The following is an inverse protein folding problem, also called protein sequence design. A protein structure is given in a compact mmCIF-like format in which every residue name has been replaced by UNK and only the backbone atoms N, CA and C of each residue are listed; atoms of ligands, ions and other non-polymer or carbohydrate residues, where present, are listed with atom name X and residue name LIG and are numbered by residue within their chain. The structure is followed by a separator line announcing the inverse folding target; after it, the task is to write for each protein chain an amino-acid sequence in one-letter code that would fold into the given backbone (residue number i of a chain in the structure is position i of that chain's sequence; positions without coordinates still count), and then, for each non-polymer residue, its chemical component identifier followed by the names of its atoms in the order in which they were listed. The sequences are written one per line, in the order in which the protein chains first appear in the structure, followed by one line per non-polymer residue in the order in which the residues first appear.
data_IF_781595241140
#
_entry.id   IF_781595241140
#
_cell.length_a   1.000
_cell.length_b   1.000
_cell.length_c   1.000
_cell.angle_alpha   90.00
_cell.angle_beta   90.00
_cell.angle_gamma   90.00
#
_symmetry.space_group_name_H-M   'P 1'
#
loop_
_entity.id
_entity.type
_entity.pdbx_description
1 polymer ?
#
# COMPACT_ATOMS: atom_id res chain seq x y z
N UNK A 1 -64.84 -35.80 -16.74
CA UNK A 1 -65.02 -34.68 -15.53
C UNK A 1 -63.04 -34.50 -15.14
N UNK A 2 -62.70 -33.88 -15.96
CA UNK A 2 -62.53 -32.52 -15.31
C UNK A 2 -61.23 -32.80 -13.92
N UNK A 3 -60.27 -31.43 -13.90
CA UNK A 3 -58.40 -31.02 -13.26
C UNK A 3 -57.90 -32.08 -13.57
N UNK A 4 -56.51 -32.09 -13.76
CA UNK A 4 -55.99 -30.53 -13.14
C UNK A 4 -54.50 -30.45 -13.68
N UNK A 5 -53.71 -29.46 -13.08
CA UNK A 5 -52.18 -29.02 -13.04
C UNK A 5 -51.93 -28.51 -14.34
N UNK A 6 -52.06 -26.97 -14.14
CA UNK A 6 -51.07 -26.18 -14.92
C UNK A 6 -49.55 -26.67 -14.95
N UNK A 7 -48.90 -25.77 -16.32
CA UNK A 7 -47.56 -25.44 -16.70
C UNK A 7 -47.76 -23.79 -16.62
N UNK A 8 -46.79 -23.65 -15.82
CA UNK A 8 -46.20 -21.80 -15.88
C UNK A 8 -45.43 -21.98 -16.78
N UNK A 9 -45.10 -21.09 -17.56
CA UNK A 9 -44.44 -20.63 -18.93
C UNK A 9 -43.68 -19.40 -17.79
N UNK A 10 -42.35 -19.83 -17.38
CA UNK A 10 -41.43 -18.98 -17.08
C UNK A 10 -41.06 -17.91 -18.22
N UNK A 11 -42.02 -16.72 -18.35
CA UNK A 11 -40.94 -15.37 -19.05
C UNK A 11 -39.56 -15.40 -19.15
N UNK A 12 -38.39 -16.08 -19.98
CA UNK A 12 -37.20 -15.68 -20.24
C UNK A 12 -37.23 -14.19 -20.01
N UNK A 13 -37.28 -13.03 -19.00
CA UNK A 13 -37.21 -12.08 -19.46
C UNK A 13 -35.08 -11.18 -19.75
N UNK A 14 -34.52 -11.87 -20.78
CA UNK A 14 -33.06 -11.33 -21.14
C UNK A 14 -33.24 -10.26 -21.75
N UNK A 15 -32.92 -9.08 -20.81
CA UNK A 15 -32.24 -8.53 -20.62
C UNK A 15 -30.79 -8.18 -21.28
N UNK A 16 -31.03 -7.98 -22.65
CA UNK A 16 -29.86 -7.73 -23.41
C UNK A 16 -29.34 -6.07 -22.85
N UNK A 17 -27.90 -6.38 -22.99
CA UNK A 17 -27.02 -5.11 -22.44
C UNK A 17 -27.63 -4.67 -23.29
N UNK A 18 -28.12 -3.06 -22.74
CA UNK A 18 -27.87 -1.45 -24.07
C UNK A 18 -26.78 -1.36 -24.45
N UNK A 19 -26.26 -1.23 -25.33
CA UNK A 19 -25.27 -0.71 -26.23
C UNK A 19 -25.86 0.99 -25.82
N UNK A 20 -25.11 1.43 -24.55
CA UNK A 20 -24.62 2.72 -24.34
C UNK A 20 -23.51 3.71 -25.51
N UNK A 21 -24.85 4.21 -26.13
CA UNK A 21 -24.30 5.37 -27.37
C UNK A 21 -22.79 5.65 -26.70
N UNK A 22 -22.21 5.87 -27.85
CA UNK A 22 -20.31 5.98 -26.88
C UNK A 22 -20.50 7.95 -27.48
N UNK A 23 -20.15 8.09 -26.13
CA UNK A 23 -20.29 9.82 -25.64
C UNK A 23 -19.28 10.23 -27.26
N UNK A 24 -19.53 11.25 -27.80
CA UNK A 24 -19.00 11.79 -29.33
C UNK A 24 -17.90 12.27 -29.10
N UNK A 25 -17.45 12.48 -27.96
CA UNK A 25 -16.21 13.01 -27.17
C UNK A 25 -15.48 12.10 -26.08
N UNK A 26 -14.92 11.14 -26.49
CA UNK A 26 -14.56 9.86 -25.43
C UNK A 26 -12.88 10.27 -25.73
N UNK A 27 -12.24 10.32 -24.58
CA UNK A 27 -10.86 10.62 -24.93
C UNK A 27 -9.63 9.41 -25.37
N UNK A 28 -10.59 7.61 -25.76
CA UNK A 28 -10.36 6.85 -25.99
C UNK A 28 -10.75 6.47 -27.38
N UNK A 29 -11.33 7.82 -28.03
CA UNK A 29 -11.30 7.42 -29.63
C UNK A 29 -10.76 8.52 -30.22
N UNK A 30 -9.82 9.37 -29.79
CA UNK A 30 -8.90 10.08 -30.27
C UNK A 30 -7.13 9.95 -29.95
N UNK A 31 -6.82 10.13 -31.50
CA UNK A 31 -5.43 9.07 -32.26
C UNK A 31 -4.34 10.98 -31.22
N UNK A 32 -4.06 10.57 -30.29
CA UNK A 32 -3.11 11.83 -29.32
C UNK A 32 -1.54 11.37 -30.30
N UNK A 33 -0.93 13.24 -31.29
CA UNK A 33 0.40 12.52 -31.40
C UNK A 33 1.81 12.36 -30.46
N UNK A 34 0.82 12.65 -29.09
CA UNK A 34 2.01 12.34 -28.19
C UNK A 34 0.82 12.32 -26.72
N UNK A 35 1.79 11.31 -25.64
CA UNK A 35 1.16 11.24 -24.24
C UNK A 35 2.27 11.37 -23.66
N UNK A 36 2.45 12.01 -22.68
CA UNK A 36 2.76 12.04 -21.49
C UNK A 36 2.06 12.25 -20.08
N UNK A 37 2.94 11.40 -19.12
CA UNK A 37 2.41 10.86 -17.97
C UNK A 37 3.57 11.83 -16.98
N UNK A 38 3.13 12.71 -16.54
CA UNK A 38 3.80 13.66 -15.18
C UNK A 38 2.93 12.54 -14.19
N UNK A 39 4.60 12.60 -13.26
CA UNK A 39 4.51 11.64 -11.93
C UNK A 39 3.82 10.17 -12.00
N UNK A 40 4.58 9.69 -13.34
CA UNK A 40 4.27 8.42 -13.57
C UNK A 40 4.40 7.48 -13.03
N UNK A 41 5.31 7.55 -11.97
CA UNK A 41 5.12 6.49 -11.28
C UNK A 41 3.64 5.99 -10.11
N UNK A 42 2.49 7.46 -10.40
CA UNK A 42 1.57 7.21 -10.09
C UNK A 42 0.52 5.38 -10.71
N UNK A 43 0.98 5.34 -12.14
CA UNK A 43 0.42 4.37 -12.91
C UNK A 43 1.50 3.27 -12.45
N UNK A 44 2.46 3.00 -11.55
CA UNK A 44 3.28 1.89 -11.63
C UNK A 44 2.46 0.15 -11.44
N UNK A 45 1.12 0.64 -10.60
CA UNK A 45 -0.10 -0.78 -10.85
C UNK A 45 -0.45 -1.39 -12.33
N UNK A 46 -0.03 -1.79 -12.90
CA UNK A 46 -0.81 -2.57 -13.97
C UNK A 46 -2.15 -3.13 -13.54
N UNK A 47 -2.41 -3.70 -12.48
CA UNK A 47 -4.08 -3.64 -12.03
C UNK A 47 -4.90 -2.80 -11.96
N UNK A 48 -4.53 -1.44 -11.98
CA UNK A 48 -5.69 -0.33 -11.55
C UNK A 48 -5.88 -0.13 -13.02
N UNK A 49 -7.22 0.63 -12.57
CA UNK A 49 -8.00 1.69 -13.98
C UNK A 49 -7.38 2.78 -14.38
N UNK A 50 -6.50 3.04 -13.62
CA UNK A 50 -5.85 4.34 -13.88
C UNK A 50 -4.76 4.15 -15.22
N UNK A 51 -4.03 2.82 -14.87
CA UNK A 51 -3.45 2.73 -15.84
C UNK A 51 -3.88 1.89 -17.07
N UNK A 52 -4.86 1.36 -16.65
CA UNK A 52 -5.53 0.49 -18.04
C UNK A 52 -6.14 1.44 -18.62
N UNK A 53 -6.22 2.81 -17.79
CA UNK A 53 -6.89 3.70 -18.85
C UNK A 53 -5.58 4.68 -20.08
N UNK A 54 -4.77 5.00 -19.17
CA UNK A 54 -3.62 5.25 -19.81
C UNK A 54 -2.57 4.60 -20.88
N UNK A 55 -2.81 3.38 -20.64
CA UNK A 55 -2.31 2.17 -21.24
C UNK A 55 -3.17 2.70 -22.82
N UNK A 56 -4.47 2.48 -22.57
CA UNK A 56 -5.86 2.48 -23.71
C UNK A 56 -5.64 3.48 -24.83
N UNK A 57 -5.21 5.03 -23.97
CA UNK A 57 -5.20 5.98 -24.84
C UNK A 57 -3.97 5.75 -26.47
N UNK A 58 -5.12 5.39 -27.25
CA UNK A 58 -4.31 6.10 -28.89
C UNK A 58 -3.10 7.20 -28.81
N UNK A 59 -2.18 6.53 -29.44
CA UNK A 59 -0.70 7.11 -29.07
C UNK A 59 0.59 6.90 -30.25
N UNK A 60 1.35 7.89 -31.17
CA UNK A 60 2.35 7.62 -31.46
C UNK A 60 3.49 7.56 -30.77
N UNK A 61 3.48 8.47 -29.67
CA UNK A 61 4.79 8.63 -28.79
C UNK A 61 4.29 8.85 -27.26
N UNK A 62 5.17 7.97 -26.60
CA UNK A 62 4.49 8.10 -25.16
C UNK A 62 5.73 8.27 -24.58
N UNK A 63 5.66 9.29 -23.47
CA UNK A 63 6.94 9.65 -22.67
C UNK A 63 6.06 9.56 -20.74
N UNK A 64 7.30 8.97 -20.23
CA UNK A 64 6.91 9.21 -19.01
C UNK A 64 8.07 9.82 -17.88
N UNK A 65 7.45 11.02 -17.32
CA UNK A 65 8.13 12.33 -16.19
C UNK A 65 8.02 11.58 -15.01
N UNK A 66 9.31 11.47 -14.14
CA UNK A 66 8.75 10.83 -13.16
C UNK A 66 10.26 10.89 -12.03
N UNK A 67 10.61 11.89 -10.63
CA UNK A 67 12.24 12.12 -10.34
C UNK A 67 11.98 10.23 -9.58
N UNK A 68 10.77 9.25 -9.27
CA UNK A 68 11.03 7.96 -8.78
C UNK A 68 10.15 6.91 -9.67
N UNK A 69 11.11 6.50 -10.47
CA UNK A 69 10.31 5.39 -11.48
C UNK A 69 10.08 3.91 -10.73
N UNK A 70 10.98 3.61 -9.53
CA UNK A 70 11.38 2.58 -8.41
C UNK A 70 10.69 3.53 -6.94
N UNK A 71 9.34 2.49 -6.84
CA UNK A 71 9.17 2.95 -5.36
C UNK A 71 9.78 1.98 -4.28
N UNK A 72 8.58 0.65 -4.61
CA UNK A 72 8.61 -0.30 -3.47
C UNK A 72 9.21 -1.47 -4.00
N UNK A 73 8.64 -2.14 -5.73
CA UNK A 73 8.98 -3.47 -6.22
C UNK A 73 9.85 -3.26 -7.15
N UNK A 74 10.60 -4.21 -8.02
CA UNK A 74 10.65 -4.12 -8.98
C UNK A 74 9.85 -4.09 -10.16
N UNK A 75 8.67 -4.67 -9.63
CA UNK A 75 7.51 -4.71 -10.56
C UNK A 75 6.76 -3.52 -11.07
N UNK A 76 7.22 -2.25 -9.81
CA UNK A 76 6.73 -1.19 -10.42
C UNK A 76 7.08 -0.53 -11.30
N UNK A 77 8.28 -0.77 -12.30
CA UNK A 77 9.03 -0.07 -13.29
C UNK A 77 8.21 -1.33 -14.28
N UNK A 78 7.54 -2.38 -14.15
CA UNK A 78 7.51 -3.13 -14.98
C UNK A 78 5.77 -2.22 -15.97
N UNK A 79 5.19 -1.86 -15.09
CA UNK A 79 4.29 -1.37 -15.50
C UNK A 79 4.44 0.35 -16.28
N UNK A 80 5.52 0.99 -16.05
CA UNK A 80 6.21 2.16 -16.83
C UNK A 80 6.52 1.32 -18.62
N UNK A 81 7.22 0.08 -18.54
CA UNK A 81 7.43 -0.49 -19.46
C UNK A 81 6.29 -0.89 -20.49
N UNK A 82 5.27 -1.34 -19.77
CA UNK A 82 3.79 -1.39 -20.74
C UNK A 82 3.44 -0.36 -21.05
N UNK A 83 2.85 0.66 -20.59
CA UNK A 83 2.64 2.10 -20.52
C UNK A 83 3.37 2.19 -22.10
N UNK A 84 4.83 2.07 -22.02
CA UNK A 84 5.56 2.53 -23.16
C UNK A 84 5.65 1.68 -23.90
N UNK A 85 4.87 0.98 -24.48
CA UNK A 85 4.96 -0.62 -25.09
C UNK A 85 6.38 -1.49 -26.04
N UNK A 86 7.33 -1.57 -24.37
CA UNK A 86 8.71 -1.87 -24.76
C UNK A 86 8.11 -3.11 -24.70
N UNK A 87 8.29 -3.92 -26.14
CA UNK A 87 8.72 -5.40 -26.49
C UNK A 87 10.20 -5.47 -26.45
N UNK A 88 10.32 -7.25 -25.81
CA UNK A 88 9.23 -8.14 -24.77
C UNK A 88 9.07 -7.25 -23.35
N UNK A 89 10.06 -6.71 -22.70
CA UNK A 89 9.87 -6.29 -21.37
C UNK A 89 8.32 -5.55 -20.92
N UNK A 90 7.94 -5.15 -21.65
CA UNK A 90 6.26 -4.72 -21.09
C UNK A 90 4.95 -5.79 -20.75
N UNK A 91 5.74 -7.03 -21.54
CA UNK A 91 5.03 -8.44 -21.30
C UNK A 91 5.60 -8.84 -19.75
N UNK A 92 3.89 -8.65 -18.77
CA UNK A 92 4.15 -9.14 -17.59
C UNK A 92 5.24 -10.31 -17.24
N UNK A 93 4.85 -11.45 -18.10
CA UNK A 93 5.60 -12.60 -17.84
C UNK A 93 7.36 -12.69 -18.24
N UNK A 94 7.54 -12.24 -18.83
CA UNK A 94 8.50 -11.71 -19.55
C UNK A 94 9.78 -11.28 -18.82
N UNK A 95 9.03 -10.21 -18.10
CA UNK A 95 9.95 -9.21 -17.08
C UNK A 95 10.04 -10.07 -15.94
N UNK A 96 9.34 -10.69 -15.59
CA UNK A 96 9.03 -11.63 -14.61
C UNK A 96 9.91 -12.67 -14.23
N UNK A 97 10.36 -13.10 -15.66
CA UNK A 97 11.32 -13.95 -15.14
C UNK A 97 12.84 -13.45 -16.03
N UNK A 98 12.72 -12.88 -16.34
CA UNK A 98 14.13 -11.65 -16.91
C UNK A 98 14.62 -11.09 -15.79
N UNK A 99 13.96 -10.26 -14.94
CA UNK A 99 14.04 -9.13 -14.16
C UNK A 99 13.72 -9.61 -12.75
N UNK A 100 11.98 -9.32 -12.43
CA UNK A 100 11.59 -9.70 -10.92
C UNK A 100 11.80 -10.94 -10.49
N UNK A 101 12.31 -11.92 -11.11
CA UNK A 101 12.39 -13.31 -10.19
C UNK A 101 13.77 -13.32 -9.68
N UNK A 102 14.93 -13.17 -10.86
CA UNK A 102 16.20 -12.82 -10.26
C UNK A 102 16.73 -11.66 -9.21
N UNK A 103 16.15 -10.99 -9.45
CA UNK A 103 16.03 -9.74 -8.61
C UNK A 103 15.21 -10.24 -7.21
N UNK A 104 14.22 -11.16 -7.33
CA UNK A 104 14.22 -11.38 -5.80
C UNK A 104 14.80 -12.93 -4.70
N UNK A 105 15.36 -13.41 -5.88
CA UNK A 105 16.62 -14.55 -5.41
C UNK A 105 18.11 -14.08 -5.62
N UNK A 106 18.05 -13.05 -5.70
CA UNK A 106 19.58 -12.01 -5.21
C UNK A 106 20.46 -12.57 -6.31
N UNK A 107 19.73 -12.76 -7.59
CA UNK A 107 20.84 -12.88 -8.97
C UNK A 107 21.31 -11.09 -9.56
N UNK A 108 22.62 -11.42 -9.89
CA UNK A 108 22.89 -10.35 -10.04
C UNK A 108 22.30 -9.71 -12.21
N UNK A 109 21.80 -11.15 -12.97
CA UNK A 109 21.63 -10.62 -14.16
C UNK A 109 20.07 -10.06 -14.02
N UNK A 110 19.66 -10.47 -13.18
CA UNK A 110 18.31 -9.10 -13.68
C UNK A 110 18.46 -8.19 -13.39
N UNK A 111 19.42 -7.55 -11.89
CA UNK A 111 20.27 -6.04 -11.98
C UNK A 111 20.72 -5.58 -13.20
N UNK A 112 21.40 -6.74 -13.21
CA UNK A 112 22.32 -6.11 -14.76
C UNK A 112 21.44 -5.67 -16.00
N UNK A 113 20.42 -6.83 -16.84
CA UNK A 113 19.81 -6.48 -17.49
C UNK A 113 18.39 -4.83 -16.95
N UNK A 114 17.89 -4.94 -15.90
CA UNK A 114 17.64 -3.67 -16.09
C UNK A 114 18.06 -2.14 -15.91
N UNK A 115 19.69 -2.84 -15.66
CA UNK A 115 20.04 -1.37 -15.52
C UNK A 115 20.60 -0.99 -17.27
N UNK A 116 20.92 -2.29 -18.11
CA UNK A 116 21.13 -1.83 -19.55
C UNK A 116 19.77 -1.27 -20.00
N UNK A 117 19.10 -2.08 -20.00
CA UNK A 117 17.60 -1.56 -20.14
C UNK A 117 17.30 0.11 -20.36
N UNK A 118 17.84 0.59 -18.73
CA UNK A 118 17.48 1.62 -18.32
C UNK A 118 18.61 2.73 -19.02
N UNK A 119 19.59 2.24 -18.71
CA UNK A 119 20.75 3.10 -19.60
C UNK A 119 19.91 3.92 -21.36
N UNK A 120 19.49 3.08 -21.70
CA UNK A 120 19.20 3.16 -23.46
C UNK A 120 17.55 4.14 -23.34
N UNK A 121 16.93 4.06 -22.48
CA UNK A 121 15.87 4.50 -22.05
C UNK A 121 14.82 5.46 -21.30
N UNK A 122 16.58 5.91 -20.63
CA UNK A 122 16.04 6.50 -19.78
C UNK A 122 16.78 7.71 -19.64
N UNK A 123 16.39 9.34 -19.15
CA UNK A 123 17.48 10.06 -19.20
C UNK A 123 17.41 10.22 -17.79
N UNK A 124 18.43 9.95 -16.78
CA UNK A 124 18.32 10.42 -15.74
C UNK A 124 19.57 11.21 -15.22
N UNK A 125 19.33 12.54 -15.17
CA UNK A 125 20.47 13.51 -14.17
C UNK A 125 20.40 13.77 -12.84
N UNK A 126 21.15 13.66 -12.59
CA UNK A 126 21.42 14.29 -10.59
C UNK A 126 22.06 15.77 -10.57
N UNK A 127 22.02 16.07 -9.57
CA UNK A 127 22.34 17.47 -9.54
C UNK A 127 23.88 17.59 -9.64
N UNK A 128 24.56 16.60 -9.11
CA UNK A 128 26.08 16.63 -9.16
C UNK A 128 26.45 16.54 -11.04
N UNK A 129 25.75 15.53 -11.96
CA UNK A 129 25.48 15.56 -13.25
C UNK A 129 25.67 16.91 -13.65
N UNK A 130 24.77 18.02 -13.39
CA UNK A 130 23.97 19.13 -14.14
C UNK A 130 25.36 19.96 -13.77
N UNK A 131 26.36 19.82 -12.74
CA UNK A 131 26.85 21.09 -12.18
C UNK A 131 26.14 22.32 -11.13
N UNK A 132 25.13 22.02 -10.88
CA UNK A 132 24.06 22.92 -10.44
C UNK A 132 24.94 23.09 -8.98
N UNK A 133 25.03 24.97 -8.76
CA UNK A 133 25.09 25.34 -7.56
C UNK A 133 23.99 25.49 -7.19
N UNK A 134 24.23 24.27 -5.88
CA UNK A 134 22.97 24.20 -4.64
C UNK A 134 23.74 24.77 -3.44
N UNK A 135 22.98 25.00 -2.40
CA UNK A 135 23.04 25.34 -1.00
C UNK A 135 22.97 23.46 -0.57
N UNK A 136 24.35 23.45 0.16
CA UNK A 136 24.46 22.24 1.03
C UNK A 136 22.68 21.67 1.74
N UNK A 137 22.70 20.57 1.68
CA UNK A 137 21.38 20.26 2.27
C UNK A 137 22.02 19.06 3.97
N UNK A 138 22.16 20.25 4.57
CA UNK A 138 22.14 19.98 6.12
C UNK A 138 20.90 19.40 6.57
N UNK A 139 21.32 17.81 7.31
CA UNK A 139 19.98 17.39 8.18
C UNK A 139 20.79 16.85 9.46
N UNK A 140 20.05 17.63 10.64
CA UNK A 140 20.21 17.72 11.82
C UNK A 140 19.00 16.57 12.46
N UNK A 141 19.54 15.46 13.16
CA UNK A 141 18.82 14.24 13.88
C UNK A 141 18.77 15.05 15.27
N UNK A 142 17.24 15.46 15.32
CA UNK A 142 17.17 16.12 17.09
C UNK A 142 16.72 14.30 17.87
N UNK A 143 16.87 14.08 18.56
CA UNK A 143 16.11 13.10 19.99
C UNK A 143 15.74 13.92 20.84
N UNK A 144 14.28 13.83 20.74
CA UNK A 144 13.46 14.05 21.36
C UNK A 144 13.14 13.57 22.97
N UNK A 145 13.27 13.19 24.06
CA UNK A 145 12.69 12.59 25.15
C UNK A 145 11.49 13.34 25.70
N UNK A 146 10.42 12.75 26.02
CA UNK A 146 9.86 13.41 26.64
C UNK A 146 9.86 13.21 28.49
N UNK A 147 9.51 13.75 29.08
CA UNK A 147 10.35 13.65 30.91
C UNK A 147 8.78 12.12 31.09
N UNK A 148 9.16 11.54 32.33
CA UNK A 148 8.50 10.42 32.65
C UNK A 148 7.37 10.83 32.73
N UNK A 149 6.91 12.16 33.79
CA UNK A 149 5.65 12.24 34.09
C UNK A 149 4.76 13.51 32.83
N UNK A 150 5.06 13.71 32.22
CA UNK A 150 4.60 14.40 30.94
C UNK A 150 3.16 13.09 30.14
N UNK A 151 2.30 14.28 30.56
CA UNK A 151 1.06 13.38 29.51
C UNK A 151 0.87 13.05 28.25
N UNK A 152 2.12 13.13 27.58
CA UNK A 152 2.48 13.28 26.52
C UNK A 152 3.14 12.01 26.58
N UNK A 153 3.91 11.57 27.61
CA UNK A 153 4.58 10.35 27.15
C UNK A 153 3.26 9.03 27.85
N UNK A 154 2.90 9.16 28.93
CA UNK A 154 1.71 8.88 29.38
C UNK A 154 0.40 8.03 28.21
N UNK A 155 0.38 9.01 27.79
CA UNK A 155 -0.73 8.49 26.76
C UNK A 155 0.13 7.16 25.50
N UNK A 156 1.34 8.36 24.93
CA UNK A 156 2.09 6.99 24.08
C UNK A 156 1.97 5.49 24.79
N UNK A 157 2.82 5.58 26.47
CA UNK A 157 3.46 4.18 26.54
C UNK A 157 1.80 3.80 26.83
N UNK A 158 0.64 4.16 27.19
CA UNK A 158 -0.59 3.34 27.62
C UNK A 158 -0.55 2.54 25.94
N UNK A 159 -1.11 3.38 24.91
CA UNK A 159 -1.30 3.16 23.59
C UNK A 159 0.02 1.63 23.40
N UNK A 160 1.29 2.02 23.46
CA UNK A 160 2.06 1.24 22.44
C UNK A 160 2.13 -0.05 24.12
N UNK A 161 1.99 -0.03 24.82
CA UNK A 161 1.85 -1.49 25.84
C UNK A 161 0.81 -1.97 25.53
N UNK A 162 -0.41 -1.44 24.81
CA UNK A 162 -1.66 -2.10 24.71
C UNK A 162 -1.87 -2.72 22.91
N UNK A 163 -0.73 -1.92 22.43
CA UNK A 163 -0.75 -2.55 20.87
C UNK A 163 0.42 -3.71 21.18
N UNK A 164 1.30 -3.71 22.17
CA UNK A 164 2.20 -4.97 22.14
C UNK A 164 1.73 -5.67 22.62
N UNK A 165 0.77 -6.35 23.42
CA UNK A 165 -0.21 -7.04 23.86
C UNK A 165 -1.24 -7.53 22.63
N UNK A 166 -1.81 -6.68 21.92
CA UNK A 166 -2.26 -6.98 21.07
C UNK A 166 -1.55 -7.35 19.57
N UNK A 167 -0.54 -7.33 19.53
CA UNK A 167 0.02 -8.57 18.14
C UNK A 167 0.84 -9.08 18.99
N UNK A 168 1.34 -9.03 20.55
CA UNK A 168 1.64 -10.62 20.85
C UNK A 168 0.59 -11.89 21.01
N UNK A 169 -0.21 -11.33 21.34
CA UNK A 169 -1.65 -12.56 21.35
C UNK A 169 -2.53 -12.78 19.93
N UNK A 170 -1.81 -11.93 18.55
CA UNK A 170 -2.36 -12.20 17.50
C UNK A 170 -1.62 -13.30 17.17
N UNK A 171 -0.01 -12.97 17.48
CA UNK A 171 1.23 -13.96 16.85
C UNK A 171 1.09 -15.14 17.59
N UNK A 172 0.90 -15.05 18.96
CA UNK A 172 0.62 -16.62 19.33
C UNK A 172 -0.62 -17.58 18.60
N UNK A 173 -1.48 -16.78 18.02
CA UNK A 173 -2.82 -17.63 17.07
C UNK A 173 -2.50 -17.86 15.86
N UNK A 174 -1.32 -17.71 15.52
CA UNK A 174 -0.18 -18.23 14.17
C UNK A 174 -0.65 -17.07 12.72
N UNK A 175 0.43 -17.22 12.07
CA UNK A 175 1.24 -16.01 11.04
C UNK A 175 -0.19 -15.97 9.84
N UNK A 176 -1.40 -17.18 9.57
CA UNK A 176 -2.41 -16.81 9.21
C UNK A 176 -3.39 -15.96 9.94
N UNK A 177 -3.68 -15.59 11.53
CA UNK A 177 -4.36 -15.10 11.73
C UNK A 177 -4.04 -13.55 11.68
N UNK A 178 -2.83 -13.33 12.04
CA UNK A 178 -1.75 -12.06 11.49
C UNK A 178 -2.07 -11.49 10.55
N UNK A 179 -1.77 -12.00 9.19
CA UNK A 179 -1.68 -11.30 8.23
C UNK A 179 -3.55 -10.98 7.78
N UNK A 180 -4.34 -12.22 8.62
CA UNK A 180 -5.92 -11.36 8.87
C UNK A 180 -6.10 -9.93 9.53
N UNK A 181 -5.34 -9.39 10.65
CA UNK A 181 -5.41 -8.65 11.17
C UNK A 181 -4.32 -7.50 10.53
N UNK A 182 -3.18 -7.43 9.76
CA UNK A 182 -2.65 -6.73 9.26
C UNK A 182 -3.17 -5.08 9.36
N UNK A 183 -4.11 -5.35 8.76
CA UNK A 183 -4.99 -3.72 8.59
C UNK A 183 -5.11 -2.81 10.00
N UNK A 184 -5.73 -4.10 11.50
CA UNK A 184 -5.83 -3.40 12.50
C UNK A 184 -4.32 -2.98 13.47
N UNK A 185 -3.13 -3.82 12.93
CA UNK A 185 -1.83 -3.49 13.48
C UNK A 185 -0.98 -2.27 12.84
N UNK A 186 -1.53 -1.84 11.53
CA UNK A 186 -1.39 -1.11 11.45
C UNK A 186 -1.77 0.76 11.05
N UNK A 187 -3.24 0.34 11.62
CA UNK A 187 -3.78 1.37 12.53
C UNK A 187 -3.34 1.65 14.07
N UNK A 188 -2.84 0.55 14.87
CA UNK A 188 -2.66 0.55 16.13
C UNK A 188 -1.05 1.26 15.76
N UNK A 189 -0.60 1.55 14.93
CA UNK A 189 1.03 2.06 14.60
C UNK A 189 0.84 3.44 13.91
N UNK A 190 -0.05 3.48 13.39
CA UNK A 190 -0.92 4.99 12.96
C UNK A 190 -1.10 5.62 14.50
N UNK A 191 -1.70 5.37 15.34
CA UNK A 191 -2.04 5.72 16.46
C UNK A 191 -0.91 6.18 17.05
N UNK A 192 0.22 4.84 17.55
CA UNK A 192 1.56 5.36 18.23
C UNK A 192 2.12 6.39 17.51
N UNK A 193 2.15 6.50 15.99
CA UNK A 193 2.90 8.08 15.19
C UNK A 193 2.61 9.36 15.75
N UNK A 194 0.73 9.02 15.56
CA UNK A 194 0.04 10.27 16.38
C UNK A 194 0.47 10.93 17.33
N UNK A 195 0.20 10.14 18.58
CA UNK A 195 0.71 10.26 19.83
C UNK A 195 2.14 10.88 19.84
N UNK A 196 2.98 10.48 19.36
CA UNK A 196 4.69 10.87 19.17
C UNK A 196 4.33 12.70 18.55
N UNK A 197 3.60 12.62 17.56
CA UNK A 197 3.75 14.52 17.21
C UNK A 197 2.93 15.10 18.05
N UNK A 198 1.35 14.42 18.75
CA UNK A 198 0.30 15.15 19.58
C UNK A 198 -0.59 14.14 20.51
N UNK A 199 -0.46 14.56 21.35
CA UNK A 199 -1.84 13.10 21.73
C UNK A 199 -3.13 13.88 21.27
N UNK A 200 -3.85 15.07 20.73
CA UNK A 200 -4.80 15.00 20.59
C UNK A 200 -5.19 14.47 19.03
N UNK A 201 -4.59 14.27 18.14
CA UNK A 201 -4.22 13.28 17.00
C UNK A 201 -4.82 12.12 17.43
N UNK A 202 -4.94 11.46 18.61
CA UNK A 202 -5.15 10.09 18.87
C UNK A 202 -6.99 10.67 19.15
N UNK A 203 -8.23 9.26 18.29
CA UNK A 203 -9.16 9.89 19.10
C UNK A 203 -9.65 9.33 20.14
N UNK A 204 -10.06 9.90 21.22
CA UNK A 204 -10.39 9.58 22.47
C UNK A 204 -10.68 8.25 22.44
N UNK A 205 -11.75 7.85 22.14
CA UNK A 205 -12.56 6.50 22.25
C UNK A 205 -11.20 5.36 21.96
N UNK A 206 -10.07 5.75 20.83
CA UNK A 206 -9.04 4.88 21.25
C UNK A 206 -8.35 5.04 22.55
N UNK A 207 -7.81 5.90 22.98
CA UNK A 207 -7.09 6.42 24.37
C UNK A 207 -8.10 5.14 25.04
N UNK A 208 -9.37 5.88 25.10
CA UNK A 208 -10.48 5.13 26.40
C UNK A 208 -10.48 3.41 26.02
N UNK A 209 -10.51 3.02 25.26
CA UNK A 209 -9.94 1.51 24.98
C UNK A 209 -8.87 1.23 25.24
N UNK A 210 -7.65 1.53 24.94
CA UNK A 210 -5.90 1.25 25.17
C UNK A 210 -6.14 1.23 26.55
N UNK A 211 -6.86 2.67 27.42
CA UNK A 211 -6.77 2.20 28.86
C UNK A 211 -7.75 1.22 29.58
N UNK A 212 -9.04 1.20 29.11
CA UNK A 212 -9.78 -0.49 29.57
C UNK A 212 -8.92 -1.71 29.32
N UNK A 213 -8.01 -2.04 28.06
CA UNK A 213 -7.18 -2.89 27.93
C UNK A 213 -6.17 -3.00 29.19
N UNK A 214 -5.75 -2.00 29.29
CA UNK A 214 -4.36 -1.89 30.36
C UNK A 214 -5.33 -1.89 31.72
N UNK A 215 -6.11 -1.60 32.01
CA UNK A 215 -6.64 -1.55 33.15
C UNK A 215 -6.75 -3.65 33.40
N UNK A 216 -7.58 -3.70 32.35
CA UNK A 216 -8.24 -5.48 32.34
C UNK A 216 -6.81 -6.58 32.66
N UNK A 217 -5.67 -5.96 32.09
CA UNK A 217 -4.67 -6.63 32.09
C UNK A 217 -3.77 -6.47 33.50
N UNK A 218 -4.05 -5.40 33.93
CA UNK A 218 -3.12 -4.88 34.95
C UNK A 218 -4.16 -5.84 36.28
N UNK A 219 -5.54 -6.15 36.27
CA UNK A 219 -6.18 -7.01 37.12
C UNK A 219 -6.35 -8.02 37.15
N UNK A 220 -5.74 -8.62 35.74
CA UNK A 220 -5.59 -10.21 35.12
C UNK A 220 -4.35 -10.29 36.14
N UNK A 221 -3.06 -9.51 35.80
CA UNK A 221 -2.09 -9.70 36.85
C UNK A 221 -2.33 -9.55 38.38
N UNK A 222 -2.90 -8.62 38.85
CA UNK A 222 -3.28 -9.15 40.70
C UNK A 222 -4.02 -9.90 40.78
N UNK A 223 -4.76 -10.04 40.30
CA UNK A 223 -5.57 -11.20 40.66
C UNK A 223 -4.62 -12.76 40.61
N UNK A 224 -3.70 -12.78 39.59
CA UNK A 224 -2.98 -14.42 39.69
C UNK A 224 -1.75 -13.68 40.62
N UNK A 225 -1.71 -12.56 41.18
CA UNK A 225 -0.49 -12.76 42.04
C UNK A 225 -1.06 -12.72 43.90
N UNK A 226 -2.95 -12.69 43.59
CA UNK A 226 -3.83 -12.68 44.44
C UNK A 226 -4.23 -14.26 45.44
N UNK A 227 -4.00 -15.06 44.19
CA UNK A 227 -4.43 -16.69 44.34
C UNK A 227 -3.23 -16.91 45.69
N UNK A 228 -2.08 -16.64 46.30
CA UNK A 228 -1.13 -16.67 46.51
C UNK A 228 -1.28 -16.41 48.04
N UNK A 229 -1.99 -15.16 48.23
CA UNK A 229 -2.05 -14.21 49.67
C UNK A 229 -3.11 -14.73 50.07
N UNK A 230 -4.01 -15.11 49.81
CA UNK A 230 -5.85 -15.53 50.52
C UNK A 230 -5.72 -16.52 51.60
N UNK A 231 -4.20 -17.16 51.61
CA UNK A 231 -4.00 -18.41 52.98
C UNK A 231 -3.43 -17.65 54.42
N UNK A 232 -3.54 -16.31 54.33
CA UNK A 232 -3.23 -15.98 55.85
C UNK A 232 -3.97 -14.81 56.19
N UNK A 233 -5.65 -15.32 56.32
CA UNK A 233 -6.81 -14.90 57.29
C UNK A 233 -7.52 -16.13 57.46
#
# INVERSE_FOLDING_TARGET
IASDLAAKEKKDTGHAPTKKKARMYDIFGIMFHRVILDEAHIIRSGKTRAFRACRTLQTDRRLCLTGTPLLNRPDDIQALFAFLQMEPLGQRDIFRRAISQPLRTGDTDGLTLLRAVMAHIALRRNKRTVDMQMVKKEVELRSVEFPVDSPHKAIHDTLFSSAQHAVRATLSAGDKEAMKNYSSVLETLLRIRQACCSGMLVPVERLQRAEVVMEEIRNRSTENLSVAEGKAL
#
